data_IF_779469236946
#
_entry.id   IF_779469236946
#
_cell.length_a   1.000
_cell.length_b   1.000
_cell.length_c   1.000
_cell.angle_alpha   90.00
_cell.angle_beta   90.00
_cell.angle_gamma   90.00
#
_symmetry.space_group_name_H-M   'P 1'
#
loop_
_entity.id
_entity.type
_entity.pdbx_description
1 polymer ?
#
# COMPACT_ATOMS: atom_id res chain seq x y z
N UNK A 1 4.25 -3.34 0.44
CA UNK A 1 4.97 -2.10 1.14
C UNK A 1 6.37 -2.74 1.71
N UNK A 2 7.90 -3.04 1.34
CA UNK A 2 8.93 -3.28 1.99
C UNK A 2 9.83 -2.28 1.58
N UNK A 3 10.79 -2.12 2.47
CA UNK A 3 12.13 -1.45 2.95
C UNK A 3 13.33 -1.96 2.40
N UNK A 4 13.96 -1.11 1.79
CA UNK A 4 15.45 -1.20 1.31
C UNK A 4 16.59 -2.34 1.70
N UNK A 5 15.90 -2.86 2.88
CA UNK A 5 16.80 -4.07 3.72
C UNK A 5 16.00 -5.28 3.42
N UNK A 6 14.36 -4.74 2.54
CA UNK A 6 13.73 -6.34 2.45
C UNK A 6 12.97 -6.83 3.54
N UNK A 7 12.88 -5.47 4.66
CA UNK A 7 11.88 -6.15 5.68
C UNK A 7 10.36 -5.47 4.99
N UNK A 8 9.15 -6.50 5.33
CA UNK A 8 7.74 -5.64 5.18
C UNK A 8 7.36 -4.91 5.96
N UNK A 9 6.65 -4.04 5.54
CA UNK A 9 6.05 -2.99 6.56
C UNK A 9 4.83 -2.64 6.51
N UNK A 10 4.37 -3.04 5.17
CA UNK A 10 2.94 -3.27 4.89
C UNK A 10 2.57 -4.18 4.26
N UNK A 11 1.69 -5.44 4.49
CA UNK A 11 1.41 -6.56 3.90
C UNK A 11 -0.28 -6.69 3.50
N UNK A 12 -0.90 -7.32 2.24
CA UNK A 12 -2.18 -7.15 2.61
C UNK A 12 -2.82 -8.75 1.55
N UNK A 13 -3.90 -9.49 1.79
CA UNK A 13 -3.84 -10.67 1.06
C UNK A 13 -5.45 -10.72 0.71
N UNK A 14 -5.94 -10.34 -0.41
CA UNK A 14 -7.02 -10.34 -0.79
C UNK A 14 -7.65 -11.65 -1.43
N UNK A 15 -7.02 -12.61 -1.18
CA UNK A 15 -7.49 -13.77 -1.30
C UNK A 15 -6.87 -14.92 0.10
N UNK A 16 -6.96 -16.00 0.20
CA UNK A 16 -7.25 -16.75 1.22
C UNK A 16 -6.01 -17.42 0.71
N UNK A 17 -4.80 -17.23 1.97
CA UNK A 17 -3.46 -17.68 1.77
C UNK A 17 -3.38 -18.24 3.24
N UNK A 18 -2.45 -19.45 2.94
CA UNK A 18 -2.13 -20.10 4.50
C UNK A 18 -1.03 -19.15 4.89
N UNK A 19 -0.65 -19.31 5.91
CA UNK A 19 0.28 -18.50 7.30
C UNK A 19 1.43 -19.33 6.73
N UNK A 20 1.98 -20.45 6.65
CA UNK A 20 2.71 -21.15 5.89
C UNK A 20 3.40 -20.65 4.57
N UNK A 21 2.67 -20.45 3.47
CA UNK A 21 3.06 -19.91 2.28
C UNK A 21 3.30 -18.21 2.29
N UNK A 22 2.78 -18.08 3.25
CA UNK A 22 3.14 -16.07 3.50
C UNK A 22 4.77 -15.30 3.03
N UNK A 23 5.52 -16.30 4.47
CA UNK A 23 6.79 -15.99 4.42
C UNK A 23 7.86 -15.98 3.55
N UNK A 24 6.83 -17.16 2.46
CA UNK A 24 7.43 -18.05 0.93
C UNK A 24 7.62 -16.60 -0.11
N UNK A 25 5.92 -16.15 -0.45
CA UNK A 25 5.85 -15.41 -1.19
C UNK A 25 6.20 -14.22 -1.23
N UNK A 26 5.89 -13.47 -0.40
CA UNK A 26 6.78 -11.98 0.52
C UNK A 26 8.36 -12.11 0.40
N UNK A 27 8.96 -12.59 0.61
CA UNK A 27 10.20 -13.04 0.03
C UNK A 27 10.58 -13.45 -1.28
N UNK A 28 9.84 -14.25 -1.71
CA UNK A 28 9.98 -13.49 -3.53
C UNK A 28 9.85 -12.62 -4.06
N UNK A 29 8.66 -11.97 -3.10
CA UNK A 29 8.11 -10.74 -3.96
C UNK A 29 9.24 -9.79 -3.96
N UNK A 30 9.41 -9.86 -2.48
CA UNK A 30 10.91 -8.93 -2.48
C UNK A 30 12.37 -8.80 -2.83
N UNK A 31 12.60 -10.24 -3.27
CA UNK A 31 13.85 -10.60 -4.13
C UNK A 31 13.58 -10.05 -5.01
N UNK A 32 12.24 -10.43 -6.03
CA UNK A 32 12.28 -9.67 -7.46
C UNK A 32 12.14 -8.16 -7.52
N UNK A 33 11.69 -7.38 -6.38
CA UNK A 33 11.89 -6.13 -5.86
C UNK A 33 13.25 -5.47 -6.04
N UNK A 34 13.77 -6.01 -5.51
CA UNK A 34 15.36 -5.60 -4.58
C UNK A 34 16.48 -5.69 -5.86
N UNK A 35 16.09 -7.04 -6.83
CA UNK A 35 16.92 -7.45 -7.64
C UNK A 35 16.69 -6.62 -9.11
N UNK A 36 15.69 -5.90 -9.40
CA UNK A 36 15.08 -5.76 -10.87
C UNK A 36 16.11 -4.45 -11.11
N UNK A 37 16.50 -4.35 -12.14
CA UNK A 37 17.26 -3.69 -13.37
C UNK A 37 15.75 -2.43 -13.33
N UNK A 38 16.75 -1.21 -13.50
CA UNK A 38 15.29 -0.10 -13.75
C UNK A 38 14.82 -0.21 -15.06
N UNK A 39 15.03 -1.29 -15.49
CA UNK A 39 14.35 -0.76 -17.80
C UNK A 39 13.48 -2.76 -17.44
N UNK A 40 13.79 -3.02 -16.80
CA UNK A 40 12.84 -4.44 -16.24
C UNK A 40 11.45 -4.51 -16.24
N UNK A 41 10.58 -4.45 -16.99
CA UNK A 41 9.20 -4.52 -17.08
C UNK A 41 8.30 -5.65 -16.67
N UNK A 42 8.34 -6.24 -15.95
CA UNK A 42 7.44 -7.93 -15.07
C UNK A 42 6.37 -7.75 -15.88
N UNK A 43 6.12 -8.09 -17.56
CA UNK A 43 5.23 -8.32 -18.32
C UNK A 43 4.29 -9.54 -18.62
N UNK A 44 3.96 -9.61 -16.95
CA UNK A 44 2.59 -10.80 -16.51
C UNK A 44 1.46 -10.43 -16.00
N UNK A 45 1.28 -9.24 -15.65
CA UNK A 45 -0.30 -8.40 -15.66
C UNK A 45 -1.06 -7.95 -16.35
N UNK A 46 -2.21 -8.15 -16.83
CA UNK A 46 -2.97 -8.01 -17.49
C UNK A 46 -3.41 -6.41 -18.07
N UNK A 47 -2.67 -5.67 -17.08
CA UNK A 47 -2.88 -4.17 -17.38
C UNK A 47 -2.34 -3.30 -16.07
N UNK A 48 -0.83 -3.24 -16.32
CA UNK A 48 0.28 -3.13 -15.67
C UNK A 48 0.46 -1.43 -15.30
N UNK A 49 0.00 -0.63 -16.62
CA UNK A 49 -0.18 0.87 -16.22
C UNK A 49 -1.01 0.83 -15.10
N UNK A 50 -2.39 0.48 -14.98
CA UNK A 50 -3.15 0.87 -13.48
C UNK A 50 -2.97 0.24 -12.67
N UNK A 51 -1.84 -1.09 -12.44
CA UNK A 51 -1.29 -1.09 -10.76
C UNK A 51 -0.33 0.04 -10.70
N UNK A 52 0.21 0.51 -11.71
CA UNK A 52 1.28 1.48 -11.18
C UNK A 52 0.55 3.27 -11.00
N UNK A 53 -0.54 3.20 -11.82
CA UNK A 53 -1.40 4.34 -11.22
C UNK A 53 -1.90 4.73 -10.01
N UNK A 54 -2.34 3.13 -9.67
CA UNK A 54 -2.87 2.85 -8.51
C UNK A 54 -1.61 2.95 -6.86
N UNK A 55 -0.89 2.53 -7.46
CA UNK A 55 0.48 2.93 -6.56
C UNK A 55 0.77 3.74 -6.38
N UNK A 56 1.03 5.12 -7.53
CA UNK A 56 1.21 5.91 -7.61
C UNK A 56 0.09 7.22 -6.87
N UNK A 57 -0.89 6.76 -7.12
CA UNK A 57 -2.04 7.52 -6.45
C UNK A 57 -2.39 6.90 -5.06
N UNK A 58 -1.87 5.89 -4.17
CA UNK A 58 -1.83 5.17 -3.12
C UNK A 58 -0.64 6.10 -2.33
N UNK A 59 0.45 6.73 -2.93
CA UNK A 59 1.84 6.91 -2.04
C UNK A 59 1.15 8.88 -2.23
N UNK A 60 0.36 9.19 -3.46
CA UNK A 60 -0.01 11.01 -3.28
C UNK A 60 -1.02 10.64 -2.06
N UNK A 61 -1.82 9.91 -1.48
CA UNK A 61 -2.71 9.71 -0.52
C UNK A 61 -2.00 9.82 0.45
N UNK A 62 -1.32 9.04 0.78
CA UNK A 62 -0.36 9.19 1.84
C UNK A 62 0.55 10.59 1.70
N UNK A 63 0.87 11.11 1.15
CA UNK A 63 1.59 12.25 1.03
C UNK A 63 0.73 13.98 1.04
N UNK A 64 -0.57 13.42 0.73
CA UNK A 64 -1.27 14.85 1.20
C UNK A 64 -2.14 14.47 2.57
N UNK A 65 -2.08 13.52 3.25
CA UNK A 65 -2.31 13.02 5.02
C UNK A 65 -1.22 13.34 5.73
N UNK A 66 -0.28 12.82 5.47
CA UNK A 66 0.92 13.17 6.29
C UNK A 66 1.74 14.55 6.19
N UNK A 67 1.20 15.60 5.36
CA UNK A 67 1.67 16.38 4.92
C UNK A 67 3.03 16.63 4.68
N UNK A 68 3.46 15.96 3.47
CA UNK A 68 4.82 14.89 3.02
C UNK A 68 5.28 13.73 3.84
N UNK A 69 4.75 12.88 3.25
CA UNK A 69 5.45 11.19 3.58
C UNK A 69 6.98 10.68 3.82
N UNK A 70 7.36 10.58 4.85
CA UNK A 70 8.67 9.87 5.40
C UNK A 70 8.18 8.10 5.72
N UNK A 71 9.48 7.52 5.66
CA UNK A 71 9.17 6.39 5.80
C UNK A 71 8.81 5.93 7.77
N UNK A 72 9.11 7.02 8.49
CA UNK A 72 9.03 6.50 9.61
C UNK A 72 7.53 6.97 9.92
N UNK A 73 6.79 7.85 9.01
CA UNK A 73 5.39 7.93 9.37
C UNK A 73 4.22 6.66 9.15
N UNK A 74 5.23 6.32 8.13
CA UNK A 74 4.16 5.16 7.80
C UNK A 74 4.65 4.19 8.58
N UNK A 75 5.78 3.33 9.21
CA UNK A 75 5.52 2.26 10.60
C UNK A 75 5.04 2.97 11.46
N UNK A 76 4.91 3.99 12.18
CA UNK A 76 3.93 4.94 13.21
C UNK A 76 2.91 4.75 13.04
N UNK A 77 1.91 4.77 11.89
CA UNK A 77 0.61 4.96 11.62
C UNK A 77 0.33 3.96 10.87
N UNK A 78 0.74 2.49 11.40
CA UNK A 78 0.35 1.57 10.22
C UNK A 78 -1.66 1.49 10.02
N UNK A 79 -2.11 1.73 11.76
CA UNK A 79 -3.31 1.03 11.35
C UNK A 79 -4.30 2.56 10.16
N UNK A 80 -3.48 3.69 10.22
CA UNK A 80 -3.85 5.06 9.50
C UNK A 80 -3.71 4.40 7.99
N UNK A 81 -2.60 4.30 7.41
CA UNK A 81 -2.42 3.44 6.08
C UNK A 81 -3.00 1.91 5.92
N UNK A 82 -3.57 1.62 6.63
CA UNK A 82 -4.44 0.46 6.56
C UNK A 82 -5.64 0.67 6.37
N UNK A 83 -5.87 1.56 7.06
CA UNK A 83 -7.82 2.20 6.35
C UNK A 83 -7.49 3.19 5.14
N UNK A 84 -6.64 3.53 5.00
CA UNK A 84 -6.15 3.92 3.65
C UNK A 84 -6.25 3.44 2.63
N UNK A 85 -5.55 2.17 2.91
CA UNK A 85 -5.80 0.86 1.89
C UNK A 85 -6.95 0.46 1.75
N UNK A 86 -7.65 0.19 3.28
CA UNK A 86 -8.67 -0.43 2.99
C UNK A 86 -10.32 0.09 2.23
N UNK A 87 -10.06 1.60 1.97
CA UNK A 87 -11.10 2.71 1.97
C UNK A 87 -10.61 2.82 0.11
N UNK A 88 -9.37 2.38 -0.54
CA UNK A 88 -9.31 2.33 -1.96
C UNK A 88 -9.24 1.07 -2.36
N UNK A 89 -8.84 -0.15 -1.75
CA UNK A 89 -8.86 -1.60 -2.79
C UNK A 89 -9.89 -2.02 -1.31
N UNK A 90 -10.95 -3.02 -1.95
CA UNK A 90 -11.76 -3.93 -1.47
C UNK A 90 -11.96 -5.08 -2.40
N UNK A 91 -11.70 -6.47 -1.16
CA UNK A 91 -11.79 -8.05 -2.12
C UNK A 91 -11.16 -7.69 -3.31
N UNK A 92 -9.88 -7.37 -3.52
CA UNK A 92 -8.59 -7.11 -4.65
C UNK A 92 -9.48 -6.11 -5.71
N UNK A 93 -10.27 -5.37 -5.61
CA UNK A 93 -11.00 -4.73 -6.75
C UNK A 93 -10.32 -2.76 -6.18
N UNK A 94 -10.05 -1.85 -6.88
CA UNK A 94 -10.03 -0.82 -6.98
C UNK A 94 -11.46 -0.25 -6.65
N UNK A 95 -11.60 0.45 -5.64
CA UNK A 95 -13.25 0.93 -5.51
C UNK A 95 -13.00 2.39 -5.10
N UNK A 96 -12.02 2.86 -4.46
CA UNK A 96 -11.98 4.53 -4.26
C UNK A 96 -10.07 5.20 -4.89
N UNK A 97 -10.46 6.34 -5.85
CA UNK A 97 -9.34 6.55 -6.33
C UNK A 97 -9.30 8.81 -5.94
N UNK A 98 -10.64 8.96 -5.69
CA UNK A 98 -10.74 9.96 -5.47
C UNK A 98 -10.36 10.70 -3.63
N UNK A 99 -8.97 11.15 -3.54
CA UNK A 99 -7.71 11.25 -2.78
C UNK A 99 -8.99 12.27 -1.47
N UNK A 100 -9.72 12.52 -1.67
CA UNK A 100 -10.69 13.37 -0.53
C UNK A 100 -11.68 12.64 0.26
N UNK A 101 -11.88 11.60 -0.88
CA UNK A 101 -13.29 10.46 -0.13
C UNK A 101 -12.39 9.46 0.75
N UNK A 102 -11.27 8.94 -0.11
CA UNK A 102 -10.25 8.23 0.85
C UNK A 102 -10.01 8.46 2.28
N UNK A 103 -9.60 9.60 2.39
CA UNK A 103 -9.14 10.92 3.64
C UNK A 103 -10.84 10.74 4.40
N UNK A 104 -11.56 10.85 3.86
CA UNK A 104 -12.91 11.28 4.87
C UNK A 104 -12.92 10.82 5.66
N UNK A 105 -12.47 9.22 5.92
CA UNK A 105 -13.24 8.51 7.15
C UNK A 105 -12.17 9.13 8.26
N UNK A 106 -11.20 8.65 7.82
CA UNK A 106 -9.21 9.30 8.83
C UNK A 106 -9.53 10.97 9.42
N UNK A 107 -10.50 11.51 8.36
CA UNK A 107 -10.41 12.77 9.35
C UNK A 107 -11.49 12.97 10.53
N UNK A 108 -12.49 12.05 10.32
CA UNK A 108 -13.52 12.52 11.25
C UNK A 108 -12.95 11.49 12.42
N UNK A 109 -11.86 10.10 12.23
CA UNK A 109 -11.32 9.70 13.30
C UNK A 109 -10.23 10.37 13.96
N UNK A 110 -9.66 11.36 13.19
CA UNK A 110 -8.53 12.21 14.01
C UNK A 110 -9.53 13.33 15.03
N UNK A 111 -10.82 14.19 14.44
CA UNK A 111 -11.30 14.99 15.54
C UNK A 111 -12.04 14.11 16.70
N UNK A 112 -12.43 13.03 16.44
CA UNK A 112 -12.47 12.15 17.59
C UNK A 112 -12.02 11.98 18.70
N UNK A 113 -9.92 11.51 18.29
CA UNK A 113 -9.07 11.87 19.05
C UNK A 113 -8.88 12.76 19.63
N UNK A 114 -9.21 13.90 19.28
CA UNK A 114 -8.75 15.46 19.49
C UNK A 114 -10.09 15.76 20.67
N UNK A 115 -10.52 14.99 20.71
CA UNK A 115 -11.89 15.55 21.99
C UNK A 115 -11.61 15.13 23.35
#
# INVERSE_FOLDING_TARGET
>A
MVNRQGQTRLSRYYTPVELSRRAVLEADVVRCCLTRKKDQVTSCLPNELSVYELVHNFVEVLDKYFSRVVSLDIMFNLDRVHIILDEMIQNGHIVETNKSRVLAPLTALDKMADS
#
